data_IF_929698737120
#
_entry.id   IF_929698737120
#
_cell.length_a   1.000
_cell.length_b   1.000
_cell.length_c   1.000
_cell.angle_alpha   90.00
_cell.angle_beta   90.00
_cell.angle_gamma   90.00
#
_symmetry.space_group_name_H-M   'P 1'
#
loop_
_entity.id
_entity.type
_entity.pdbx_description
1 polymer ?
#
# COMPACT_ATOMS: atom_id res chain seq x y z
N UNK A 1 41.45 -8.07 -16.52
CA UNK A 1 40.33 -8.83 -16.58
C UNK A 1 39.95 -9.49 -15.66
N UNK A 2 38.87 -9.05 -15.23
CA UNK A 2 37.91 -9.63 -14.54
C UNK A 2 36.15 -9.54 -14.65
N UNK A 3 35.19 -10.02 -15.60
CA UNK A 3 34.04 -10.15 -15.90
C UNK A 3 33.53 -9.32 -15.76
N UNK A 4 32.79 -8.68 -17.03
CA UNK A 4 31.18 -7.98 -16.45
C UNK A 4 30.50 -9.19 -17.10
N UNK A 5 29.63 -9.94 -16.43
CA UNK A 5 28.04 -9.93 -16.83
C UNK A 5 27.77 -10.87 -15.55
N UNK A 6 26.48 -10.81 -16.25
CA UNK A 6 25.30 -11.66 -15.48
C UNK A 6 24.68 -11.09 -13.84
N UNK A 7 23.54 -10.26 -13.92
CA UNK A 7 22.43 -10.17 -14.86
C UNK A 7 21.44 -9.09 -15.06
N UNK A 8 20.88 -8.87 -15.86
CA UNK A 8 19.89 -8.13 -16.35
C UNK A 8 18.87 -8.96 -15.41
N UNK A 9 18.41 -8.95 -14.06
CA UNK A 9 17.87 -9.12 -12.85
C UNK A 9 16.96 -8.00 -13.19
N UNK A 10 15.60 -7.91 -13.85
CA UNK A 10 15.22 -7.03 -13.57
C UNK A 10 15.36 -5.46 -12.66
N UNK A 11 15.79 -4.39 -13.37
CA UNK A 11 15.51 -2.61 -12.33
C UNK A 11 14.84 -2.47 -11.67
N UNK A 12 15.51 -3.36 -10.07
CA UNK A 12 15.02 -3.63 -9.22
C UNK A 12 14.44 -2.41 -8.32
N UNK A 13 12.94 -1.93 -8.39
CA UNK A 13 12.76 -0.97 -8.03
C UNK A 13 12.96 -0.78 -6.22
N UNK A 14 13.76 -0.02 -5.81
CA UNK A 14 14.29 -0.08 -4.52
C UNK A 14 13.29 -0.35 -3.59
N UNK A 15 12.34 0.67 -3.90
CA UNK A 15 11.10 0.44 -2.70
C UNK A 15 10.23 -0.51 -3.42
N UNK A 16 9.55 -1.48 -2.29
CA UNK A 16 7.53 -2.28 -2.92
C UNK A 16 7.34 -1.33 -2.11
N UNK A 17 5.89 -1.43 -2.95
CA UNK A 17 4.51 -0.94 -2.67
C UNK A 17 3.26 -1.89 -2.26
N UNK A 18 2.72 -2.25 -1.60
CA UNK A 18 1.75 -2.79 -1.27
C UNK A 18 0.27 -2.06 -1.02
N UNK A 19 -0.59 -2.06 -1.37
CA UNK A 19 -1.96 -1.62 -1.21
C UNK A 19 -3.20 -2.44 -0.71
N UNK A 20 -3.76 -1.60 0.58
CA UNK A 20 -4.79 -3.07 0.61
C UNK A 20 -6.10 -2.16 1.65
N UNK A 21 -7.04 -2.70 0.57
CA UNK A 21 -8.62 -2.09 1.13
C UNK A 21 -8.90 -3.14 2.49
N UNK A 22 -9.85 -1.63 3.32
CA UNK A 22 -10.36 -2.04 4.33
C UNK A 22 -10.00 -2.78 5.13
N UNK A 23 -8.85 -2.02 5.97
CA UNK A 23 -7.72 -2.05 7.20
C UNK A 23 -8.37 -1.38 8.37
N UNK A 24 -9.87 -1.80 8.76
CA UNK A 24 -10.69 -1.56 9.91
C UNK A 24 -9.20 -1.87 11.20
N UNK A 25 -9.91 -1.64 12.20
CA UNK A 25 -9.30 -2.02 13.51
C UNK A 25 -9.43 -3.37 13.57
N UNK A 26 -8.37 -4.07 14.49
CA UNK A 26 -8.71 -5.90 14.18
C UNK A 26 -9.10 -6.43 13.22
N UNK A 27 -8.68 -6.15 12.06
CA UNK A 27 -9.40 -6.31 11.12
C UNK A 27 -8.26 -7.31 10.02
N UNK A 28 -8.64 -8.27 8.84
CA UNK A 28 -7.68 -8.88 8.18
C UNK A 28 -6.92 -7.44 7.49
N UNK A 29 -7.24 -6.66 7.07
CA UNK A 29 -6.85 -5.76 6.42
C UNK A 29 -5.65 -5.10 7.36
N UNK A 30 -6.29 -4.47 8.42
CA UNK A 30 -4.90 -3.74 9.39
C UNK A 30 -3.60 -5.08 9.56
N UNK A 31 -3.76 -6.70 10.25
CA UNK A 31 -3.08 -7.46 9.95
C UNK A 31 -1.96 -7.42 8.61
N UNK A 32 -2.64 -7.65 7.40
CA UNK A 32 -2.06 -7.27 6.15
C UNK A 32 -0.74 -6.30 5.98
N UNK A 33 -1.35 -5.03 6.75
CA UNK A 33 -0.57 -4.05 5.98
C UNK A 33 0.33 -4.11 7.50
N UNK A 34 0.31 -4.41 8.59
CA UNK A 34 1.21 -5.03 9.34
C UNK A 34 2.10 -5.86 8.97
N UNK A 35 1.98 -7.10 8.56
CA UNK A 35 2.74 -7.92 7.80
C UNK A 35 3.51 -7.50 6.76
N UNK A 36 3.03 -6.02 6.03
CA UNK A 36 3.89 -6.19 4.39
C UNK A 36 4.78 -5.12 4.93
N UNK A 37 4.86 -4.24 6.30
CA UNK A 37 5.59 -3.12 6.77
C UNK A 37 6.82 -4.07 7.70
N UNK A 38 6.33 -5.26 7.84
CA UNK A 38 7.13 -6.18 8.72
C UNK A 38 8.38 -6.90 7.91
N UNK A 39 7.86 -7.09 6.42
CA UNK A 39 8.78 -7.71 5.58
C UNK A 39 9.67 -6.51 4.48
N UNK A 40 9.19 -5.22 5.20
CA UNK A 40 10.02 -4.25 4.44
C UNK A 40 9.20 -3.26 3.13
N UNK A 41 8.37 -3.67 2.74
CA UNK A 41 7.25 -3.22 1.95
C UNK A 41 7.21 -2.05 2.30
N UNK A 42 6.85 -0.82 1.54
CA UNK A 42 5.84 0.12 2.16
C UNK A 42 4.57 0.08 1.78
N UNK A 43 3.73 -0.36 2.91
CA UNK A 43 2.10 -0.74 3.47
C UNK A 43 1.87 0.83 2.93
N UNK A 44 0.20 0.71 2.22
CA UNK A 44 -0.51 1.91 2.16
C UNK A 44 -1.81 1.31 2.66
N UNK A 45 -2.25 1.30 3.88
CA UNK A 45 -3.79 0.82 4.12
C UNK A 45 -4.93 1.77 3.58
N UNK A 46 -6.27 1.52 3.77
CA UNK A 46 -7.39 2.38 3.09
C UNK A 46 -8.66 2.01 4.64
N UNK A 47 -9.19 2.64 4.73
CA UNK A 47 -10.15 2.53 5.84
C UNK A 47 -11.74 3.20 5.09
N UNK A 48 -12.91 3.19 5.81
CA UNK A 48 -13.67 3.74 5.22
C UNK A 48 -13.33 5.34 5.93
N UNK A 49 -13.88 6.39 5.25
CA UNK A 49 -13.85 7.71 5.61
C UNK A 49 -14.54 8.16 6.87
N UNK A 50 -15.27 7.34 7.60
CA UNK A 50 -15.76 7.37 9.10
C UNK A 50 -15.25 6.56 10.19
N UNK A 51 -14.28 5.90 9.53
CA UNK A 51 -13.51 4.50 10.68
C UNK A 51 -12.35 5.69 10.79
N UNK A 52 -11.63 5.55 12.34
CA UNK A 52 -10.39 6.10 12.95
C UNK A 52 -9.11 5.46 12.30
N UNK A 53 -8.32 6.15 11.81
CA UNK A 53 -6.93 5.74 11.49
C UNK A 53 -5.65 5.50 12.32
N UNK A 54 -5.60 5.96 13.87
CA UNK A 54 -5.17 6.17 14.75
C UNK A 54 -4.30 4.75 14.92
N UNK A 55 -5.05 3.31 15.17
CA UNK A 55 -4.33 2.56 14.84
C UNK A 55 -3.17 1.89 14.08
N UNK A 56 -3.21 2.47 13.01
CA UNK A 56 -2.25 2.77 11.45
C UNK A 56 -1.81 3.42 11.33
N UNK A 57 -1.91 5.01 11.96
CA UNK A 57 -0.73 5.83 11.72
C UNK A 57 0.38 6.06 12.93
N UNK A 58 -0.28 5.31 14.17
CA UNK A 58 0.75 5.21 15.58
C UNK A 58 1.47 4.07 14.84
N UNK A 59 1.27 3.40 14.14
CA UNK A 59 2.11 1.95 13.82
C UNK A 59 3.37 2.77 12.38
N UNK A 60 2.93 3.87 12.35
CA UNK A 60 3.50 4.67 11.12
C UNK A 60 3.07 4.33 9.36
N UNK A 61 1.81 3.39 9.26
CA UNK A 61 1.20 3.21 7.94
C UNK A 61 0.88 4.00 7.33
N UNK A 62 1.25 4.26 6.29
CA UNK A 62 0.86 5.27 5.23
C UNK A 62 -1.25 5.02 5.18
N UNK A 63 -1.93 5.55 5.26
CA UNK A 63 -3.43 5.56 5.43
C UNK A 63 -4.08 6.13 4.85
N UNK A 64 -5.10 6.07 3.74
CA UNK A 64 -6.31 7.05 3.42
C UNK A 64 -7.48 6.90 3.47
N UNK A 65 -8.39 7.51 3.36
CA UNK A 65 -9.87 6.82 3.41
C UNK A 65 -10.14 6.57 1.76
N UNK A 66 -11.10 5.50 1.89
CA UNK A 66 -11.88 4.79 0.72
C UNK A 66 -13.33 4.28 1.65
N UNK A 67 -14.08 4.61 -0.10
CA UNK A 67 -15.52 4.23 0.02
C UNK A 67 -15.62 3.38 -1.30
N UNK A 68 -15.03 1.82 -1.36
CA UNK A 68 -14.67 1.50 -2.48
C UNK A 68 -16.60 1.65 -3.81
N UNK A 69 -17.61 2.18 -2.88
CA UNK A 69 -19.01 1.78 -3.67
C UNK A 69 -18.65 3.57 -4.42
N UNK A 70 -18.17 4.45 -3.86
CA UNK A 70 -18.32 5.52 -4.23
C UNK A 70 -16.93 6.06 -5.46
N UNK A 71 -17.51 6.26 -6.77
CA UNK A 71 -16.43 6.10 -7.87
C UNK A 71 -15.39 8.32 -7.76
N UNK A 72 -16.16 8.65 -7.28
CA UNK A 72 -15.09 9.51 -6.70
C UNK A 72 -14.11 9.25 -5.73
N UNK A 73 -14.46 8.52 -4.72
CA UNK A 73 -13.41 7.94 -3.47
C UNK A 73 -12.48 7.51 -4.24
N UNK A 74 -12.32 6.49 -5.06
CA UNK A 74 -11.58 5.72 -5.94
C UNK A 74 -10.70 6.30 -6.71
N UNK A 75 -11.35 7.00 -7.46
CA UNK A 75 -10.25 8.32 -8.14
C UNK A 75 -9.55 9.08 -6.96
N UNK A 76 -9.60 9.87 -6.11
CA UNK A 76 -9.26 10.30 -5.20
C UNK A 76 -8.04 9.85 -4.30
N UNK A 77 -8.49 8.57 -4.14
CA UNK A 77 -7.46 7.15 -4.05
C UNK A 77 -6.39 6.85 -4.91
N UNK A 78 -6.91 7.10 -5.95
CA UNK A 78 -6.08 6.45 -7.21
C UNK A 78 -4.56 8.08 -7.59
N UNK A 79 -6.08 8.99 -7.84
CA UNK A 79 -4.75 9.84 -8.02
C UNK A 79 -3.05 10.04 -6.19
N UNK A 80 -3.94 10.12 -5.10
CA UNK A 80 -3.09 10.16 -4.18
C UNK A 80 -1.47 8.82 -4.44
N UNK A 81 -2.13 8.03 -4.61
CA UNK A 81 -1.37 6.68 -4.33
C UNK A 81 -0.92 6.55 -5.62
N UNK A 82 -1.02 7.56 -6.86
CA UNK A 82 -0.07 7.35 -7.85
C UNK A 82 1.02 8.45 -7.84
N UNK A 83 0.92 9.75 -7.11
CA UNK A 83 1.55 10.71 -6.77
C UNK A 83 2.70 10.17 -5.65
N UNK A 84 2.25 9.28 -4.67
CA UNK A 84 3.02 8.93 -3.52
C UNK A 84 3.99 7.15 -4.13
N UNK A 85 3.53 6.65 -5.14
CA UNK A 85 4.55 5.17 -5.45
C UNK A 85 5.28 5.44 -7.08
N UNK A 86 4.81 6.66 -7.75
CA UNK A 86 5.16 6.78 -9.37
C UNK A 86 4.52 6.35 -9.93
N UNK A 87 3.33 6.01 -9.58
CA UNK A 87 1.76 4.88 -11.14
C UNK A 87 1.96 3.47 -10.47
N UNK A 88 3.01 2.41 -9.97
CA UNK A 88 3.37 1.76 -9.91
C UNK A 88 2.97 1.10 -8.52
N UNK A 89 2.07 -0.22 -7.92
CA UNK A 89 2.15 -1.27 -6.99
C UNK A 89 2.87 -2.74 -7.13
N UNK A 90 3.45 -3.28 -6.35
CA UNK A 90 3.88 -4.40 -6.49
C UNK A 90 2.75 -5.52 -5.80
N UNK A 91 1.73 -4.97 -5.10
CA UNK A 91 1.07 -5.52 -4.42
C UNK A 91 -0.66 -5.02 -4.54
N UNK A 92 -1.89 -5.17 -4.42
CA UNK A 92 -3.02 -4.73 -4.57
C UNK A 92 -4.26 -5.72 -3.91
N UNK A 93 -4.67 -5.35 -2.43
CA UNK A 93 -5.40 -6.89 -1.99
C UNK A 93 -6.49 -6.21 -2.01
N UNK A 94 -8.00 -6.46 -2.77
CA UNK A 94 -8.88 -6.29 -2.39
C UNK A 94 -9.95 -6.33 -1.11
N UNK A 95 -10.14 -6.17 -0.15
CA UNK A 95 -10.34 -6.71 0.94
C UNK A 95 -11.27 -6.49 1.85
N UNK A 96 -11.73 -5.17 1.09
CA UNK A 96 -12.96 -4.19 0.99
C UNK A 96 -13.58 -4.33 -0.44
#
# INVERSE_FOLDING_TARGET
MLCLCSSLDAMSRDKKFALVTGCGQGGIGEALVQEFTRRGLHAIATVLPSENDEHLTRDGITCFPLDVTKEESVVKLKEAVVKLTGGFLDVLVNNA
#
